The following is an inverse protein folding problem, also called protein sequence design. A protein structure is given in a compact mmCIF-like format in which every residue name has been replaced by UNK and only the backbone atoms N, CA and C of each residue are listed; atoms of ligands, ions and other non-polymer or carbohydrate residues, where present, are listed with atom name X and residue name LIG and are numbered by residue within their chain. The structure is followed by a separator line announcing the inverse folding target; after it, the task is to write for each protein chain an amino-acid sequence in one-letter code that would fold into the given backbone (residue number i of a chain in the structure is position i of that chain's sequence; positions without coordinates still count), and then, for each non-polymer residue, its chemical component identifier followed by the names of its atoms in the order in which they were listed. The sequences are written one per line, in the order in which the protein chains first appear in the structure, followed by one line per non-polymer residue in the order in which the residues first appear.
data_IF_773619123074
#
_entry.id   IF_773619123074
#
_cell.length_a   1.000
_cell.length_b   1.000
_cell.length_c   1.000
_cell.angle_alpha   90.00
_cell.angle_beta   90.00
_cell.angle_gamma   90.00
#
_symmetry.space_group_name_H-M   'P 1'
#
loop_
_entity.id
_entity.type
_entity.pdbx_description
1 polymer ?
#
# COMPACT_ATOMS: atom_id res chain seq x y z
N UNK A 1 -50.27 -55.27 -35.97
CA UNK A 1 -49.58 -53.67 -36.05
C UNK A 1 -49.37 -53.44 -34.80
N UNK A 2 -48.85 -53.48 -33.64
CA UNK A 2 -47.57 -52.71 -32.78
C UNK A 2 -48.35 -50.67 -32.89
N UNK A 3 -48.95 -50.26 -32.17
CA UNK A 3 -48.69 -48.35 -32.16
C UNK A 3 -47.72 -48.21 -31.99
N UNK A 4 -46.99 -47.46 -32.73
CA UNK A 4 -45.60 -46.96 -32.72
C UNK A 4 -45.59 -45.63 -31.86
N UNK A 5 -46.87 -44.48 -31.82
CA UNK A 5 -47.56 -43.66 -31.85
C UNK A 5 -47.11 -42.87 -31.01
N UNK A 6 -47.21 -43.53 -29.45
CA UNK A 6 -47.04 -43.39 -27.96
C UNK A 6 -45.65 -42.91 -27.86
N UNK A 7 -44.69 -43.78 -28.90
CA UNK A 7 -42.84 -44.54 -28.16
C UNK A 7 -42.25 -42.58 -28.43
N UNK A 8 -42.57 -41.98 -29.60
CA UNK A 8 -42.30 -40.96 -29.78
C UNK A 8 -41.95 -39.53 -28.82
N UNK A 9 -43.53 -39.39 -28.02
CA UNK A 9 -43.57 -38.18 -27.09
C UNK A 9 -43.09 -38.68 -25.90
N UNK A 10 -43.26 -39.75 -25.45
CA UNK A 10 -42.09 -40.32 -24.24
C UNK A 10 -40.65 -40.33 -24.57
N UNK A 11 -40.26 -40.64 -25.79
CA UNK A 11 -38.70 -40.53 -25.99
C UNK A 11 -38.60 -39.23 -25.65
N UNK A 12 -39.21 -37.90 -26.42
CA UNK A 12 -39.20 -36.80 -26.63
C UNK A 12 -39.00 -36.00 -24.42
N UNK A 13 -40.14 -36.51 -23.78
CA UNK A 13 -40.14 -36.21 -22.62
C UNK A 13 -38.89 -36.93 -21.75
N UNK A 14 -38.41 -37.90 -21.98
CA UNK A 14 -37.37 -38.28 -21.47
C UNK A 14 -36.05 -37.90 -21.59
N UNK A 15 -35.65 -37.52 -22.99
CA UNK A 15 -34.69 -36.56 -22.90
C UNK A 15 -34.72 -35.07 -22.41
N UNK A 16 -36.36 -34.73 -22.18
CA UNK A 16 -35.89 -33.41 -21.90
C UNK A 16 -36.31 -33.46 -20.16
N UNK A 17 -36.28 -34.52 -19.62
CA UNK A 17 -36.26 -34.45 -18.17
C UNK A 17 -34.48 -34.82 -18.11
N UNK A 18 -33.92 -35.46 -18.97
CA UNK A 18 -32.38 -35.84 -18.45
C UNK A 18 -32.06 -34.63 -18.71
N UNK A 19 -31.99 -33.99 -19.72
CA UNK A 19 -31.37 -32.90 -19.81
C UNK A 19 -31.98 -31.74 -18.79
N UNK A 20 -32.94 -31.52 -18.36
CA UNK A 20 -33.54 -30.85 -16.80
C UNK A 20 -32.71 -31.21 -15.56
N UNK A 21 -32.61 -32.63 -15.51
CA UNK A 21 -32.04 -33.07 -14.84
C UNK A 21 -30.37 -32.91 -14.36
N UNK A 22 -29.23 -33.16 -15.90
CA UNK A 22 -28.18 -33.05 -15.93
C UNK A 22 -27.58 -30.84 -15.86
N UNK A 23 -28.87 -30.06 -16.32
CA UNK A 23 -28.89 -28.64 -16.14
C UNK A 23 -28.76 -28.19 -14.66
N UNK A 24 -29.89 -29.03 -13.81
CA UNK A 24 -29.87 -28.66 -12.16
C UNK A 24 -28.55 -29.21 -11.73
N UNK A 25 -28.25 -30.13 -12.01
CA UNK A 25 -26.72 -30.49 -11.18
C UNK A 25 -25.64 -29.81 -11.71
N UNK A 26 -25.70 -29.03 -12.85
CA UNK A 26 -24.54 -28.15 -13.42
C UNK A 26 -24.88 -27.22 -12.89
N UNK A 27 -25.77 -26.52 -11.85
CA UNK A 27 -26.06 -25.35 -11.52
C UNK A 27 -25.49 -25.54 -10.00
N UNK A 28 -24.83 -24.66 -9.93
CA UNK A 28 -23.98 -24.76 -8.73
C UNK A 28 -24.99 -24.05 -7.74
N UNK A 29 -24.88 -24.44 -6.13
CA UNK A 29 -26.42 -24.46 -5.42
C UNK A 29 -26.25 -22.53 -5.02
N UNK A 30 -26.82 -21.85 -4.69
CA UNK A 30 -26.96 -20.42 -4.33
C UNK A 30 -26.18 -20.27 -3.34
N UNK A 31 -26.23 -21.18 -2.10
CA UNK A 31 -25.01 -21.41 -0.96
C UNK A 31 -23.53 -20.74 -1.39
N UNK A 32 -22.91 -21.75 -2.35
CA UNK A 32 -21.62 -22.09 -3.21
C UNK A 32 -21.55 -20.37 -4.01
N UNK A 33 -22.20 -19.74 -4.69
CA UNK A 33 -22.10 -18.70 -5.01
C UNK A 33 -21.88 -17.52 -3.49
N UNK A 34 -22.83 -17.27 -3.08
CA UNK A 34 -22.65 -16.72 -2.21
C UNK A 34 -21.56 -16.67 -1.06
N UNK A 35 -20.98 -17.63 -0.77
CA UNK A 35 -19.99 -18.00 -0.05
C UNK A 35 -18.66 -17.97 -0.81
N UNK A 36 -18.49 -18.10 -2.30
CA UNK A 36 -17.25 -17.34 -3.24
C UNK A 36 -17.25 -16.02 -3.38
N UNK A 37 -18.70 -15.30 -2.98
CA UNK A 37 -18.64 -13.35 -3.11
C UNK A 37 -18.47 -13.29 -1.97
N UNK A 38 -18.71 -13.54 -0.84
CA UNK A 38 -18.22 -13.34 0.35
C UNK A 38 -16.60 -13.31 0.55
N UNK A 39 -16.01 -14.83 0.24
CA UNK A 39 -14.68 -15.02 -0.07
C UNK A 39 -13.83 -13.97 -1.11
N UNK A 40 -14.17 -13.71 -2.06
CA UNK A 40 -13.91 -12.50 -2.97
C UNK A 40 -13.81 -10.90 -2.01
N UNK A 41 -14.78 -10.94 -1.69
CA UNK A 41 -14.71 -9.55 -0.63
C UNK A 41 -13.81 -9.70 0.33
N UNK A 42 -13.60 -10.52 1.17
CA UNK A 42 -12.30 -10.51 1.84
C UNK A 42 -11.10 -10.54 0.99
N UNK A 43 -11.04 -11.31 0.31
CA UNK A 43 -9.66 -11.14 -0.42
C UNK A 43 -9.18 -9.70 -0.98
N UNK A 44 -10.46 -8.61 -1.50
CA UNK A 44 -10.42 -7.19 -1.13
C UNK A 44 -10.13 -6.41 -0.26
N UNK A 45 -10.68 -7.36 0.38
CA UNK A 45 -10.32 -5.77 2.13
C UNK A 45 -9.20 -6.38 2.72
N UNK A 46 -8.76 -7.87 2.15
CA UNK A 46 -7.19 -7.98 2.43
C UNK A 46 -6.40 -7.61 2.09
N UNK A 47 -6.60 -6.65 0.57
CA UNK A 47 -5.38 -6.58 -0.20
C UNK A 47 -5.24 -4.93 0.43
N UNK A 48 -6.38 -4.55 0.53
CA UNK A 48 -7.19 -2.68 0.70
C UNK A 48 -6.08 -2.87 2.40
N UNK A 49 -6.36 -4.11 3.46
CA UNK A 49 -5.56 -3.66 4.73
C UNK A 49 -4.01 -3.63 4.09
N UNK A 50 -3.48 -4.44 3.54
CA UNK A 50 -2.09 -4.68 3.05
C UNK A 50 -1.83 -3.53 2.41
N UNK A 51 -2.11 -2.78 1.74
CA UNK A 51 -2.35 -0.97 1.15
C UNK A 51 -2.13 -0.32 2.44
N UNK A 52 -3.20 -0.52 3.05
CA UNK A 52 -2.82 0.81 4.37
C UNK A 52 -1.86 0.42 5.44
N UNK A 53 -1.40 -0.79 5.58
CA UNK A 53 -0.26 -1.21 6.33
C UNK A 53 0.87 -1.11 5.33
N UNK A 54 1.11 -0.48 4.25
CA UNK A 54 2.21 -0.19 3.30
C UNK A 54 2.29 1.21 3.89
N UNK A 55 1.04 1.73 4.18
CA UNK A 55 1.26 3.40 4.10
C UNK A 55 1.59 3.72 5.73
N UNK A 56 1.39 2.62 6.76
CA UNK A 56 1.64 2.85 7.86
C UNK A 56 3.17 2.19 7.99
N UNK A 57 3.52 1.53 7.08
CA UNK A 57 5.00 1.32 7.37
C UNK A 57 6.03 2.34 6.96
N UNK A 58 5.30 3.33 5.60
CA UNK A 58 5.77 4.36 5.12
C UNK A 58 5.57 5.41 6.01
N UNK A 59 4.68 5.93 7.26
CA UNK A 59 4.67 6.81 8.15
C UNK A 59 5.68 6.72 8.85
N UNK A 60 5.91 5.04 9.23
CA UNK A 60 6.92 5.09 10.54
C UNK A 60 8.67 5.53 9.92
N UNK A 61 8.64 4.99 8.85
CA UNK A 61 10.18 5.46 8.10
C UNK A 61 10.39 7.19 8.01
N UNK A 62 8.79 7.99 7.69
CA UNK A 62 8.99 9.27 7.53
C UNK A 62 9.14 9.78 8.64
N UNK A 63 8.49 9.11 10.50
CA UNK A 63 8.85 9.52 11.49
C UNK A 63 10.53 9.34 11.92
N UNK A 64 10.69 7.84 11.69
CA UNK A 64 12.49 7.97 11.54
C UNK A 64 13.19 8.58 11.17
N UNK A 65 12.75 8.96 10.15
CA UNK A 65 13.88 10.16 9.07
C UNK A 65 13.63 11.39 9.91
N UNK A 66 12.57 11.93 10.35
CA UNK A 66 12.36 13.31 11.07
C UNK A 66 13.37 13.59 12.39
N UNK A 67 13.36 12.27 12.83
CA UNK A 67 13.52 11.93 14.18
C UNK A 67 15.03 12.06 14.09
N UNK A 68 16.02 11.20 12.99
CA UNK A 68 17.47 11.19 13.00
C UNK A 68 18.12 12.47 12.49
N UNK A 69 17.35 12.89 11.79
CA UNK A 69 17.62 14.47 11.16
C UNK A 69 17.83 15.57 12.23
N UNK A 70 16.75 15.61 13.11
CA UNK A 70 16.51 17.04 14.24
C UNK A 70 17.93 16.45 14.71
N UNK A 71 18.81 15.59 14.91
CA UNK A 71 19.85 15.43 16.37
C UNK A 71 21.11 15.56 15.11
N UNK A 72 20.77 15.58 13.89
CA UNK A 72 22.67 15.76 13.05
C UNK A 72 21.80 17.20 12.44
N UNK A 73 20.84 18.04 12.45
CA UNK A 73 21.09 19.37 11.97
C UNK A 73 20.56 20.65 12.68
N UNK A 74 21.13 20.65 14.08
CA UNK A 74 20.97 21.96 14.54
C UNK A 74 21.64 22.70 13.41
N UNK A 75 20.86 23.70 12.39
CA UNK A 75 21.22 24.44 11.26
C UNK A 75 20.00 25.47 11.48
N UNK A 76 19.54 25.98 12.38
CA UNK A 76 18.62 26.93 12.09
C UNK A 76 18.67 28.14 10.86
N UNK A 77 17.23 27.92 10.42
CA UNK A 77 17.04 28.89 9.48
C UNK A 77 17.98 29.65 8.83
N UNK A 78 18.17 29.76 7.54
CA UNK A 78 18.70 30.09 6.20
C UNK A 78 20.15 30.54 6.39
N UNK A 79 21.26 30.14 6.21
CA UNK A 79 22.47 29.57 6.35
C UNK A 79 23.20 30.45 6.12
N UNK A 80 22.71 30.98 5.59
CA UNK A 80 23.64 32.14 4.21
C UNK A 80 23.95 33.44 5.31
N UNK A 81 25.43 33.00 5.69
CA UNK A 81 25.75 33.90 6.81
C UNK A 81 25.48 33.88 7.60
N UNK A 82 25.47 32.82 8.87
CA UNK A 82 25.24 33.01 10.45
C UNK A 82 26.42 32.54 11.37
N UNK A 83 26.99 33.39 11.89
CA UNK A 83 27.96 32.54 13.08
C UNK A 83 27.21 32.34 14.62
N UNK A 84 27.55 31.24 15.06
CA UNK A 84 26.60 30.93 16.44
C UNK A 84 27.42 32.01 17.32
N UNK A 85 26.56 31.83 18.33
CA UNK A 85 26.97 32.97 19.31
C UNK A 85 28.48 32.97 20.08
N UNK A 86 29.27 31.62 20.01
CA UNK A 86 30.64 31.59 20.46
C UNK A 86 31.44 31.55 19.03
N UNK A 87 30.95 32.73 17.98
CA UNK A 87 31.68 33.00 16.98
C UNK A 87 32.05 32.06 16.04
N UNK A 88 31.95 30.90 15.47
CA UNK A 88 32.35 29.55 15.26
C UNK A 88 31.25 30.04 13.89
N UNK A 89 31.77 29.50 12.75
CA UNK A 89 31.15 29.67 11.47
C UNK A 89 30.38 28.14 11.01
N UNK A 90 28.79 28.37 11.15
CA UNK A 90 28.01 27.41 10.76
C UNK A 90 28.40 26.82 9.61
N UNK A 91 28.71 25.11 9.68
CA UNK A 91 28.97 24.93 8.23
C UNK A 91 27.65 24.89 7.15
N UNK A 92 27.95 26.10 6.19
CA UNK A 92 26.92 26.11 4.66
C UNK A 92 27.40 25.40 3.69
N UNK A 93 26.29 24.91 2.88
CA UNK A 93 26.73 24.40 1.51
C UNK A 93 27.68 24.64 0.64
N UNK A 94 27.88 26.23 0.71
CA UNK A 94 28.99 26.40 0.18
C UNK A 94 30.82 25.60 0.94
N UNK A 95 30.58 25.48 2.17
CA UNK A 95 32.12 25.03 2.73
C UNK A 95 31.96 23.90 2.22
N UNK A 96 31.41 22.75 1.66
CA UNK A 96 31.52 21.44 1.38
C UNK A 96 31.61 21.51 -0.10
N UNK A 97 31.52 22.41 -1.43
CA UNK A 97 31.12 22.45 -2.29
C UNK A 97 32.85 22.61 -2.93
N UNK A 98 33.60 21.30 -3.28
CA UNK A 98 34.62 20.91 -3.99
C UNK A 98 34.64 21.78 -5.51
N UNK A 99 35.11 23.04 -5.48
CA UNK A 99 35.15 23.80 -7.14
C UNK A 99 35.79 22.90 -8.01
N UNK A 100 37.28 22.58 -7.03
CA UNK A 100 38.36 21.95 -7.81
C UNK A 100 37.47 20.62 -8.19
N UNK A 101 37.36 19.83 -7.72
CA UNK A 101 36.32 18.68 -8.44
C UNK A 101 35.24 19.06 -9.52
N UNK A 102 34.19 19.61 -9.39
CA UNK A 102 33.66 20.20 -10.07
C UNK A 102 34.01 20.93 -11.58
N UNK A 103 35.57 21.90 -11.58
CA UNK A 103 35.87 22.35 -12.53
C UNK A 103 36.27 21.03 -13.37
N UNK A 104 36.94 19.91 -12.59
CA UNK A 104 37.51 18.52 -13.43
C UNK A 104 36.41 18.34 -14.05
N UNK A 105 35.50 17.72 -13.33
CA UNK A 105 34.05 17.22 -13.94
C UNK A 105 33.87 18.07 -15.10
N UNK A 106 33.70 19.35 -14.89
CA UNK A 106 33.64 20.12 -16.61
C UNK A 106 34.81 19.71 -17.48
N UNK A 107 35.99 19.77 -17.25
CA UNK A 107 36.70 19.41 -18.25
C UNK A 107 37.08 18.19 -18.95
N UNK A 108 36.36 17.40 -18.12
CA UNK A 108 35.99 15.80 -18.49
C UNK A 108 34.95 15.52 -19.12
N UNK A 109 33.96 16.39 -18.85
CA UNK A 109 32.83 16.54 -19.70
C UNK A 109 32.89 17.24 -21.25
N UNK A 110 33.96 18.14 -21.13
CA UNK A 110 33.98 18.80 -21.95
C UNK A 110 35.09 18.31 -23.14
N UNK A 111 35.83 17.43 -22.58
CA UNK A 111 36.76 16.33 -23.52
C UNK A 111 35.71 15.27 -23.78
N UNK A 112 35.20 14.33 -22.82
CA UNK A 112 34.45 13.74 -23.67
C UNK A 112 33.30 13.59 -24.50
N UNK A 113 33.00 15.27 -24.64
CA UNK A 113 31.81 15.89 -25.31
C UNK A 113 31.98 15.52 -27.21
N UNK A 114 33.58 15.48 -27.13
CA UNK A 114 34.24 15.26 -28.27
C UNK A 114 34.16 13.72 -28.91
N UNK A 115 33.89 12.87 -27.99
CA UNK A 115 33.49 11.23 -28.18
C UNK A 115 32.59 10.78 -27.51
N UNK A 116 31.25 10.17 -28.05
CA UNK A 116 30.65 9.83 -27.79
C UNK A 116 29.44 10.31 -26.56
N UNK A 117 27.84 10.71 -27.40
CA UNK A 117 26.78 10.91 -26.67
C UNK A 117 26.46 9.26 -26.34
N UNK A 118 26.12 8.97 -24.66
CA UNK A 118 25.90 8.16 -24.11
C UNK A 118 25.10 8.89 -22.89
N UNK A 119 24.13 9.27 -22.64
CA UNK A 119 23.34 9.72 -21.64
C UNK A 119 23.54 8.83 -19.94
N UNK A 120 24.38 9.54 -19.08
CA UNK A 120 24.31 9.04 -17.92
C UNK A 120 23.83 10.08 -17.08
N UNK A 121 22.49 9.13 -16.21
CA UNK A 121 21.52 9.39 -15.79
C UNK A 121 22.13 10.11 -14.20
N UNK A 122 21.95 11.83 -14.25
CA UNK A 122 22.11 12.09 -12.88
C UNK A 122 21.02 11.57 -12.06
N UNK A 123 21.54 10.91 -10.78
CA UNK A 123 21.26 11.01 -9.15
C UNK A 123 20.57 12.17 -9.06
N UNK A 124 19.40 12.73 -9.57
CA UNK A 124 19.12 13.93 -8.62
C UNK A 124 18.16 12.68 -7.42
N UNK A 125 18.79 13.01 -6.31
CA UNK A 125 18.21 12.77 -5.26
C UNK A 125 17.48 13.62 -4.93
N UNK A 126 15.88 13.37 -5.31
CA UNK A 126 15.36 13.53 -4.73
C UNK A 126 14.71 13.94 -3.21
N UNK A 127 15.49 14.16 -2.66
CA UNK A 127 15.02 14.80 -0.75
C UNK A 127 13.27 14.87 -1.26
N UNK A 128 12.73 14.00 -0.57
CA UNK A 128 11.34 13.64 -0.04
C UNK A 128 11.10 14.99 0.77
N UNK A 129 9.69 15.90 0.36
CA UNK A 129 9.51 16.13 1.83
C UNK A 129 9.98 16.72 2.58
N UNK A 130 10.27 17.34 3.28
CA UNK A 130 10.16 17.25 5.09
C UNK A 130 8.66 17.44 5.67
N UNK A 131 8.11 16.59 6.14
CA UNK A 131 7.01 16.56 6.79
C UNK A 131 6.89 17.03 7.99
N UNK A 132 6.14 18.08 8.43
CA UNK A 132 5.65 18.51 9.74
C UNK A 132 5.49 17.48 10.61
N UNK A 133 5.54 17.16 12.30
CA UNK A 133 5.12 16.68 12.81
C UNK A 133 3.19 16.36 13.00
N UNK A 134 2.95 18.23 12.99
CA UNK A 134 1.21 17.83 12.44
C UNK A 134 1.05 17.29 11.48
N UNK A 135 1.38 17.31 10.12
CA UNK A 135 1.18 16.59 8.83
C UNK A 135 1.56 15.17 9.08
N UNK A 136 2.53 14.71 10.32
CA UNK A 136 2.38 12.74 10.43
C UNK A 136 1.32 12.70 11.50
N UNK A 137 1.05 13.30 12.38
CA UNK A 137 -0.43 13.26 13.35
C UNK A 137 -1.36 13.23 12.28
N UNK A 138 -1.89 14.13 11.31
CA UNK A 138 -2.93 14.40 10.16
C UNK A 138 -3.13 12.43 9.38
N UNK A 139 -1.86 12.23 9.10
CA UNK A 139 -1.75 11.09 8.46
C UNK A 139 -1.88 9.74 8.89
N UNK A 140 -1.63 9.93 10.78
CA UNK A 140 -1.30 8.88 11.49
C UNK A 140 -3.05 8.74 11.77
N UNK A 141 -3.96 9.39 12.05
CA UNK A 141 -5.10 10.13 12.10
C UNK A 141 -6.21 9.68 10.82
N UNK A 142 -5.68 9.73 10.05
CA UNK A 142 -6.06 9.14 8.24
C UNK A 142 -5.91 7.73 8.55
N UNK A 143 -4.79 7.22 8.10
CA UNK A 143 -4.48 5.88 8.64
C UNK A 143 -5.49 4.65 10.02
N UNK A 144 -5.59 5.36 10.95
CA UNK A 144 -6.42 5.08 11.70
C UNK A 144 -8.04 4.63 11.55
N UNK A 145 -8.35 5.92 10.93
CA UNK A 145 -9.89 5.91 10.13
C UNK A 145 -10.18 5.27 8.91
N UNK A 146 -9.16 4.89 7.91
CA UNK A 146 -8.83 3.63 7.36
C UNK A 146 -9.47 2.40 8.01
N UNK A 147 -8.26 2.16 8.89
CA UNK A 147 -8.89 1.18 9.29
C UNK A 147 -9.84 0.69 9.96
N UNK A 148 -10.39 1.71 10.81
CA UNK A 148 -11.71 1.59 11.30
C UNK A 148 -13.23 1.08 10.21
N UNK A 149 -12.68 2.00 9.32
CA UNK A 149 -13.12 1.74 7.65
C UNK A 149 -13.25 0.39 8.00
N UNK A 150 -12.24 -0.29 7.54
CA UNK A 150 -11.92 -1.76 6.96
C UNK A 150 -12.88 -2.64 8.01
N UNK A 151 -13.10 -2.58 9.37
CA UNK A 151 -13.51 -3.29 10.28
C UNK A 151 -15.14 -3.05 10.45
N UNK A 152 -15.35 -1.78 9.68
CA UNK A 152 -17.08 -1.22 9.75
C UNK A 152 -17.03 -2.17 8.35
N UNK A 153 -16.98 -2.46 7.73
CA UNK A 153 -17.08 -3.00 6.45
C UNK A 153 -17.14 -4.40 6.49
N UNK A 154 -15.79 -5.19 7.46
CA UNK A 154 -15.98 -6.71 7.39
C UNK A 154 -17.29 -7.03 8.60
N UNK A 155 -17.99 -6.44 9.38
CA UNK A 155 -19.00 -6.61 9.88
C UNK A 155 -19.96 -7.04 9.09
N UNK A 156 -19.87 -6.15 8.39
CA UNK A 156 -21.17 -6.47 7.12
C UNK A 156 -21.31 -7.39 6.43
N UNK A 157 -20.23 -8.48 6.58
CA UNK A 157 -19.70 -9.46 5.44
C UNK A 157 -19.73 -10.85 6.55
N UNK A 158 -21.18 -11.30 6.06
CA UNK A 158 -21.93 -12.67 6.59
C UNK A 158 -21.23 -13.84 5.44
N UNK A 159 -21.24 -14.76 6.15
CA UNK A 159 -21.08 -16.09 5.29
C UNK A 159 -20.98 -17.27 6.49
N UNK A 160 -20.25 -18.44 5.85
CA UNK A 160 -20.30 -19.45 6.22
C UNK A 160 -19.01 -19.91 7.86
N UNK A 161 -18.46 -20.66 8.01
CA UNK A 161 -17.73 -20.84 8.98
C UNK A 161 -16.44 -20.66 8.62
N UNK A 162 -15.61 -21.37 7.52
CA UNK A 162 -14.71 -20.06 6.37
C UNK A 162 -14.46 -18.92 6.34
N UNK A 163 -15.75 -18.18 5.71
CA UNK A 163 -15.63 -16.98 5.85
C UNK A 163 -15.94 -16.19 7.53
N UNK A 164 -16.11 -16.58 8.37
CA UNK A 164 -15.96 -16.20 9.83
C UNK A 164 -14.87 -16.05 9.84
N UNK A 165 -14.08 -17.23 10.03
CA UNK A 165 -12.71 -17.61 10.58
C UNK A 165 -11.84 -16.80 10.13
N UNK A 166 -11.53 -16.45 8.36
CA UNK A 166 -11.08 -15.35 7.85
C UNK A 166 -11.18 -14.07 7.98
N UNK A 167 -12.39 -13.77 8.56
CA UNK A 167 -12.91 -12.32 8.78
C UNK A 167 -11.78 -11.79 10.21
N UNK A 168 -12.44 -13.22 11.52
CA UNK A 168 -11.92 -12.78 12.53
C UNK A 168 -10.58 -12.95 12.35
N UNK A 169 -9.68 -13.62 11.79
CA UNK A 169 -8.08 -13.52 11.68
C UNK A 169 -7.55 -12.37 10.89
N UNK A 170 -8.54 -11.27 10.52
CA UNK A 170 -8.30 -10.08 9.86
C UNK A 170 -8.77 -9.25 10.67
N UNK A 171 -9.82 -9.50 11.34
CA UNK A 171 -9.84 -8.60 12.45
C UNK A 171 -8.93 -8.38 13.30
N UNK A 172 -8.42 -9.73 13.80
CA UNK A 172 -7.55 -9.34 14.66
C UNK A 172 -5.89 -8.75 14.53
N UNK A 173 -5.56 -9.34 13.45
CA UNK A 173 -4.71 -9.04 12.56
C UNK A 173 -4.44 -7.38 13.15
N UNK A 174 -5.72 -6.70 12.75
CA UNK A 174 -5.92 -5.20 12.74
C UNK A 174 -5.69 -4.49 14.11
N UNK A 175 -6.69 -5.26 14.80
CA UNK A 175 -6.62 -4.57 16.45
C UNK A 175 -5.66 -4.92 17.07
N UNK A 176 -5.20 -5.85 17.00
CA UNK A 176 -3.99 -6.25 17.61
C UNK A 176 -2.57 -6.32 17.31
N UNK A 177 -1.77 -6.06 16.48
CA UNK A 177 -0.72 -6.07 15.43
C UNK A 177 -0.94 -4.38 14.85
N UNK A 178 -1.71 -4.07 14.03
CA UNK A 178 -1.92 -2.58 13.10
C UNK A 178 -2.51 -1.54 14.03
N UNK A 179 -3.19 -1.09 14.73
CA UNK A 179 -3.55 -0.03 15.39
C UNK A 179 -2.33 -0.20 17.01
N UNK A 180 -2.30 -0.99 17.35
CA UNK A 180 -1.46 -0.49 18.86
C UNK A 180 0.22 -0.10 18.06
N UNK A 181 0.55 -0.10 16.52
CA UNK A 181 1.67 -0.15 16.02
C UNK A 181 1.53 1.06 15.74
N UNK A 182 0.62 1.88 15.23
CA UNK A 182 0.06 2.93 15.02
C UNK A 182 0.12 3.79 15.74
N UNK A 183 -0.22 3.41 17.02
CA UNK A 183 -0.66 4.34 18.43
C UNK A 183 0.68 4.23 19.27
N UNK A 184 2.13 3.72 18.98
CA UNK A 184 3.21 3.60 19.31
C UNK A 184 3.84 4.85 18.39
N UNK A 185 3.43 4.70 17.29
CA UNK A 185 3.87 5.86 16.43
C UNK A 185 3.23 7.46 16.63
N UNK A 186 1.98 7.50 16.58
CA UNK A 186 1.41 8.53 17.44
C UNK A 186 1.91 8.93 19.00
N UNK A 187 2.27 7.95 19.83
CA UNK A 187 3.40 8.67 20.75
C UNK A 187 4.82 9.19 20.83
N UNK A 188 5.13 9.07 19.37
CA UNK A 188 6.89 8.88 19.36
C UNK A 188 6.65 10.41 18.54
N UNK A 189 5.81 10.78 17.87
CA UNK A 189 5.48 12.27 16.94
C UNK A 189 5.27 13.21 18.21
#
# INVERSE_FOLDING_TARGET
MSSTWWHIPALVATIAVLSYALVQLTIEPESVQKKRHAMHLLTEVQAISDSVMAKLTALEHDVQRNGKESEENDVPLNSYYHFDSTGKKLKTKWDTYDVEAELNKLDQDDESNSSSSSATKSSTVKQSPKFTKSQLLSRAVEIEHEFEAILSYLDTIRGDDEVRVVRKQLVGAINDTYLPRLDAIKEQL
#
